data_IF_225479369218
#
_entry.id   IF_225479369218
#
_cell.length_a   1.000
_cell.length_b   1.000
_cell.length_c   1.000
_cell.angle_alpha   90.00
_cell.angle_beta   90.00
_cell.angle_gamma   90.00
#
_symmetry.space_group_name_H-M   'P 1'
#
loop_
_entity.id
_entity.type
_entity.pdbx_description
1 polymer ?
#
# COMPACT_ATOMS: atom_id res chain seq x y z
N UNK A 1 -10.78 -8.63 11.61
CA UNK A 1 -10.61 -7.04 10.41
C UNK A 1 -9.81 -7.82 8.99
N UNK A 2 -10.72 -6.87 7.85
CA UNK A 2 -9.88 -7.84 6.83
C UNK A 2 -9.64 -6.13 5.99
N UNK A 3 -8.74 -6.74 5.50
CA UNK A 3 -7.79 -5.36 4.90
C UNK A 3 -7.08 -5.70 3.45
N UNK A 4 -7.79 -4.80 2.19
CA UNK A 4 -6.97 -5.00 0.98
C UNK A 4 -5.86 -3.78 0.91
N UNK A 5 -4.62 -4.33 0.15
CA UNK A 5 -3.72 -3.08 0.01
C UNK A 5 -3.69 -3.40 -1.80
N UNK A 6 -4.43 -1.88 -2.15
CA UNK A 6 -3.48 -2.18 -3.65
C UNK A 6 -2.04 -1.14 -3.91
N UNK A 7 -1.86 -2.19 -4.96
CA UNK A 7 -0.30 -1.78 -5.35
C UNK A 7 0.59 -2.85 -4.10
N UNK A 8 1.34 -3.61 -4.92
CA UNK A 8 2.73 -4.38 -4.03
C UNK A 8 4.10 -4.01 -4.55
N UNK A 9 3.93 -2.78 -4.32
CA UNK A 9 5.32 -2.11 -4.12
C UNK A 9 5.51 -2.40 -2.72
N UNK A 10 6.90 -1.76 -3.28
CA UNK A 10 7.99 -1.49 -1.33
C UNK A 10 6.69 -1.50 -0.33
N UNK A 11 5.96 0.01 -0.20
CA UNK A 11 5.12 -0.07 0.81
C UNK A 11 4.21 -0.72 1.12
N UNK A 12 3.31 -0.77 -0.46
CA UNK A 12 2.00 -1.81 0.06
C UNK A 12 2.40 -3.42 0.35
N UNK A 13 3.70 -4.07 0.12
CA UNK A 13 4.00 -5.35 0.69
C UNK A 13 4.48 -5.21 1.89
N UNK A 14 4.94 -4.46 2.28
CA UNK A 14 5.34 -4.23 3.73
C UNK A 14 4.32 -4.35 4.24
N UNK A 15 3.97 -3.45 4.40
CA UNK A 15 2.22 -2.84 5.30
C UNK A 15 1.53 -3.91 5.34
N UNK A 16 1.89 -4.83 3.99
CA UNK A 16 0.17 -5.80 4.02
C UNK A 16 0.94 -7.42 4.83
N UNK A 17 2.03 -7.59 4.98
CA UNK A 17 2.73 -8.32 5.32
C UNK A 17 2.76 -8.15 7.02
N UNK A 18 2.87 -6.89 7.05
CA UNK A 18 2.90 -6.33 8.57
C UNK A 18 1.47 -6.59 9.37
N UNK A 19 0.13 -6.10 8.86
CA UNK A 19 -0.64 -6.50 9.27
C UNK A 19 -1.14 -8.07 8.86
N UNK A 20 -1.20 -8.36 8.43
CA UNK A 20 -1.22 -10.36 8.31
C UNK A 20 -0.20 -10.38 9.24
N UNK A 21 0.83 -10.16 10.00
CA UNK A 21 1.29 -10.64 11.37
C UNK A 21 1.24 -10.70 12.45
N UNK A 22 0.58 -9.15 12.13
CA UNK A 22 -0.38 -8.29 13.64
C UNK A 22 -1.97 -9.32 13.34
N UNK A 23 -2.05 -10.76 12.72
CA UNK A 23 -3.80 -10.90 12.76
C UNK A 23 -4.77 -10.98 12.13
N UNK A 24 -4.28 -9.94 10.76
CA UNK A 24 -5.15 -9.27 10.04
C UNK A 24 -6.00 -10.08 8.95
N UNK A 25 -6.81 -10.39 8.05
CA UNK A 25 -6.45 -10.80 6.51
C UNK A 25 -6.49 -9.97 5.49
N UNK A 26 -5.37 -10.04 4.84
CA UNK A 26 -4.77 -9.56 4.55
C UNK A 26 -5.16 -9.64 3.07
N UNK A 27 -5.74 -9.04 1.69
CA UNK A 27 -5.41 -9.59 0.47
C UNK A 27 -4.69 -8.35 -0.27
N UNK A 28 -3.86 -9.03 -1.37
CA UNK A 28 -2.68 -7.57 -1.46
C UNK A 28 -3.12 -7.86 -3.06
N UNK A 29 -3.19 -7.00 -3.91
CA UNK A 29 -3.84 -6.44 -5.15
C UNK A 29 -2.79 -6.02 -5.95
N UNK A 30 -2.78 -6.21 -7.01
CA UNK A 30 -1.80 -5.15 -7.54
C UNK A 30 -2.13 -5.96 -9.20
N UNK A 31 -2.04 -4.72 -10.50
CA UNK A 31 -2.30 -5.21 -11.73
C UNK A 31 -1.23 -5.94 -12.75
N UNK A 32 -0.40 -6.03 -12.29
CA UNK A 32 0.56 -6.59 -12.61
C UNK A 32 0.64 -8.23 -12.10
N UNK A 33 -0.14 -8.73 -12.79
CA UNK A 33 0.04 -10.51 -13.05
C UNK A 33 1.60 -10.93 -12.86
N UNK A 34 2.42 -10.70 -13.17
CA UNK A 34 4.04 -11.35 -12.95
C UNK A 34 4.15 -11.23 -11.88
N UNK A 35 3.95 -9.60 -11.51
CA UNK A 35 4.18 -9.41 -9.84
C UNK A 35 3.39 -10.78 -8.70
N UNK A 36 2.33 -10.77 -9.41
CA UNK A 36 1.36 -11.55 -8.18
C UNK A 36 1.62 -13.24 -8.47
N UNK A 37 1.95 -13.36 -9.88
CA UNK A 37 2.63 -14.50 -9.56
C UNK A 37 3.72 -15.35 -8.71
N UNK A 38 4.70 -14.35 -8.95
CA UNK A 38 5.90 -14.33 -8.70
C UNK A 38 5.88 -14.60 -6.62
N UNK A 39 5.20 -13.49 -5.94
CA UNK A 39 4.63 -13.46 -4.94
C UNK A 39 3.89 -14.74 -4.36
N UNK A 40 2.95 -14.98 -5.04
CA UNK A 40 2.18 -16.72 -4.93
C UNK A 40 3.30 -17.82 -4.66
N UNK A 41 4.42 -18.19 -5.84
CA UNK A 41 5.34 -18.97 -5.23
C UNK A 41 6.00 -18.67 -4.31
N UNK A 42 6.61 -17.45 -3.79
CA UNK A 42 7.32 -16.80 -2.74
C UNK A 42 8.03 -16.09 -3.25
N UNK A 43 8.21 -16.02 -4.56
CA UNK A 43 9.57 -15.11 -4.70
C UNK A 43 9.00 -13.47 -4.79
N UNK A 44 10.42 -12.85 -3.95
CA UNK A 44 9.98 -11.58 -3.32
C UNK A 44 10.51 -10.87 -4.30
N UNK A 45 9.82 -9.48 -5.16
CA UNK A 45 10.39 -8.37 -5.95
C UNK A 45 11.17 -7.30 -5.19
N UNK A 46 10.74 -7.62 -4.03
CA UNK A 46 11.84 -6.56 -3.37
C UNK A 46 12.83 -7.36 -2.18
N UNK A 47 13.79 -6.79 -1.34
CA UNK A 47 14.83 -7.05 -0.66
C UNK A 47 14.58 -6.67 0.34
N UNK A 48 14.16 -7.04 1.47
CA UNK A 48 13.84 -7.19 2.89
C UNK A 48 14.26 -8.05 3.73
N UNK A 49 15.16 -7.27 4.75
CA UNK A 49 15.50 -8.80 5.84
C UNK A 49 14.05 -9.21 6.38
N UNK A 50 13.82 -10.68 6.31
CA UNK A 50 12.92 -11.08 7.39
C UNK A 50 11.22 -10.98 6.92
N UNK A 51 11.24 -10.06 5.09
CA UNK A 51 9.71 -10.14 5.03
C UNK A 51 9.72 -11.45 4.11
N UNK A 52 10.63 -12.17 3.40
CA UNK A 52 10.18 -13.19 2.64
C UNK A 52 9.63 -14.47 3.45
N UNK A 53 10.03 -14.64 5.00
CA UNK A 53 9.38 -15.57 5.99
C UNK A 53 8.09 -15.21 6.52
N UNK A 54 8.12 -13.67 6.84
CA UNK A 54 6.19 -13.29 6.99
C UNK A 54 5.61 -13.28 5.99
N UNK A 55 5.77 -13.13 4.93
CA UNK A 55 5.17 -13.31 3.53
C UNK A 55 4.54 -15.42 3.52
N UNK A 56 5.82 -15.84 3.05
CA UNK A 56 5.69 -17.33 3.49
C UNK A 56 4.88 -18.17 4.20
N UNK A 57 4.96 -17.26 6.04
CA UNK A 57 4.32 -18.03 6.98
C UNK A 57 2.60 -17.19 6.82
N UNK A 58 2.64 -16.24 6.74
CA UNK A 58 1.35 -15.29 6.62
C UNK A 58 0.21 -16.34 5.69
N UNK A 59 1.03 -16.47 3.98
CA UNK A 59 0.36 -16.91 3.22
C UNK A 59 -0.09 -18.68 3.80
N UNK A 60 1.00 -19.26 4.44
CA UNK A 60 0.45 -20.63 4.46
C UNK A 60 -0.94 -20.72 5.48
N UNK A 61 -0.66 -19.52 6.49
CA UNK A 61 -1.69 -19.94 7.74
C UNK A 61 -3.00 -18.38 6.79
N UNK A 62 -3.04 -18.39 5.84
CA UNK A 62 -4.41 -17.97 4.49
C UNK A 62 -4.27 -16.69 5.66
N UNK A 63 -3.60 -16.03 5.88
CA UNK A 63 -3.79 -14.77 6.87
C UNK A 63 -3.67 -13.67 5.29
N UNK A 64 -2.27 -13.87 4.62
CA UNK A 64 -1.99 -13.08 3.35
C UNK A 64 -2.91 -13.70 2.35
N UNK A 65 -3.10 -13.02 0.89
CA UNK A 65 -3.31 -13.52 0.21
C UNK A 65 -2.86 -12.11 -1.39
N UNK A 66 -2.59 -12.81 -2.44
CA UNK A 66 -2.50 -12.28 -3.97
C UNK A 66 -3.24 -11.99 -4.78
N UNK A 67 -3.79 -11.02 -5.09
CA UNK A 67 -4.96 -11.06 -6.24
C UNK A 67 -4.46 -10.21 -7.39
N UNK A 68 -5.07 -10.11 -8.45
CA UNK A 68 -4.82 -9.08 -9.90
C UNK A 68 -6.36 -8.60 -9.47
N UNK A 69 -7.30 -9.00 -9.04
CA UNK A 69 -8.47 -8.38 -9.03
C UNK A 69 -9.32 -7.79 -8.03
N UNK A 70 -9.15 -6.33 -7.47
CA UNK A 70 -10.01 -5.96 -6.76
C UNK A 70 -11.13 -5.94 -6.21
N UNK A 71 -11.99 -5.75 -7.47
CA UNK A 71 -13.38 -6.54 -7.55
C UNK A 71 -13.70 -7.69 -6.62
N UNK A 72 -12.61 -8.58 -6.91
CA UNK A 72 -12.96 -10.01 -5.87
C UNK A 72 -12.90 -9.96 -4.57
N UNK A 73 -12.15 -8.84 -3.94
CA UNK A 73 -12.37 -8.63 -2.68
C UNK A 73 -13.40 -7.62 -1.96
N UNK A 74 -13.71 -6.60 -2.69
CA UNK A 74 -14.37 -5.81 -1.92
C UNK A 74 -15.44 -5.92 -1.93
N UNK A 75 -16.33 -6.97 -1.65
CA UNK A 75 -17.14 -7.28 -0.42
C UNK A 75 -16.89 -7.73 0.43
N UNK A 76 -15.77 -8.20 0.85
CA UNK A 76 -15.19 -9.02 1.90
C UNK A 76 -14.30 -7.86 2.83
N UNK A 77 -13.96 -6.97 2.22
CA UNK A 77 -12.82 -5.93 3.29
C UNK A 77 -13.35 -5.26 3.92
N UNK A 78 -13.17 -4.41 5.13
CA UNK A 78 -13.69 -3.47 5.88
C UNK A 78 -13.04 -2.24 5.40
N UNK A 79 -11.69 -2.14 5.07
CA UNK A 79 -10.58 -1.30 5.23
C UNK A 79 -9.60 -1.39 3.77
N UNK A 80 -9.22 -0.65 2.69
CA UNK A 80 -8.86 -0.38 1.85
C UNK A 80 -7.50 0.32 1.94
N UNK A 81 -6.39 -0.11 1.82
CA UNK A 81 -4.90 1.09 1.74
C UNK A 81 -4.58 0.84 0.06
N UNK A 82 -4.98 2.55 -0.65
CA UNK A 82 -4.16 2.32 -1.71
C UNK A 82 -2.79 2.95 -1.56
N UNK A 83 -1.92 1.49 -1.69
CA UNK A 83 -0.48 2.50 -2.01
C UNK A 83 0.34 2.65 -3.79
N UNK A 84 -0.95 2.42 -4.60
CA UNK A 84 -0.20 2.60 -5.87
C UNK A 84 0.83 3.97 -6.15
N UNK A 85 1.43 3.87 -6.77
CA UNK A 85 2.45 4.83 -7.36
C UNK A 85 1.67 6.28 -7.87
N UNK A 86 2.16 7.19 -7.51
CA UNK A 86 2.56 8.92 -8.05
C UNK A 86 3.27 9.40 -8.92
N UNK A 87 3.86 8.94 -9.98
CA UNK A 87 4.65 9.33 -10.63
C UNK A 87 5.06 10.68 -10.50
N UNK A 88 5.92 11.75 -10.96
CA UNK A 88 6.01 12.81 -11.22
C UNK A 88 5.74 12.68 -12.84
N UNK A 89 4.60 14.00 -13.31
CA UNK A 89 4.47 14.28 -14.32
C UNK A 89 5.52 14.84 -15.01
N UNK A 90 5.17 15.76 -16.37
CA UNK A 90 6.13 16.29 -16.98
C UNK A 90 6.42 17.89 -16.83
N UNK A 91 5.34 18.54 -15.98
CA UNK A 91 4.99 19.82 -15.36
C UNK A 91 5.86 19.68 -13.68
N UNK A 92 6.07 18.48 -13.24
CA UNK A 92 6.51 18.35 -11.80
C UNK A 92 5.17 17.71 -11.05
N UNK A 93 3.96 17.87 -11.48
CA UNK A 93 3.22 17.26 -10.48
C UNK A 93 3.07 16.37 -10.23
N UNK A 94 2.26 15.63 -9.49
CA UNK A 94 2.17 13.89 -9.88
C UNK A 94 1.02 13.37 -10.18
N UNK A 95 1.00 12.43 -10.88
CA UNK A 95 0.14 11.50 -12.08
C UNK A 95 -1.21 11.04 -10.93
N UNK A 96 -1.58 11.41 -10.39
CA UNK A 96 -2.93 10.84 -9.92
C UNK A 96 -4.03 9.74 -10.52
N UNK A 97 -4.06 9.81 -11.74
CA UNK A 97 -4.12 8.47 -12.84
C UNK A 97 -4.83 7.33 -12.01
N UNK A 98 -3.58 6.72 -11.36
CA UNK A 98 -4.04 5.54 -10.54
C UNK A 98 -4.74 5.78 -9.57
N UNK A 99 -4.57 6.63 -8.74
CA UNK A 99 -5.05 6.47 -7.42
C UNK A 99 -6.41 6.79 -7.96
N UNK A 100 -7.14 7.92 -8.76
CA UNK A 100 -8.47 8.02 -9.28
C UNK A 100 -9.05 6.62 -9.94
N UNK A 101 -8.05 5.74 -10.64
CA UNK A 101 -9.03 4.37 -11.30
C UNK A 101 -9.26 3.50 -9.99
N UNK A 102 -8.43 3.24 -8.82
CA UNK A 102 -8.08 2.86 -7.92
C UNK A 102 -9.69 3.44 -7.80
N UNK A 103 -9.83 4.26 -6.64
CA UNK A 103 -11.48 5.20 -6.37
C UNK A 103 -12.26 4.59 -7.07
N UNK A 104 -11.94 5.08 -8.38
CA UNK A 104 -13.51 4.69 -9.78
C UNK A 104 -13.74 3.04 -9.12
N UNK A 105 -12.79 2.10 -9.37
CA UNK A 105 -13.14 0.90 -9.22
C UNK A 105 -14.07 0.58 -7.94
N UNK A 106 -13.16 1.47 -6.94
CA UNK A 106 -13.81 0.94 -5.22
C UNK A 106 -15.68 1.22 -5.39
N UNK A 107 -15.70 2.83 -6.02
CA UNK A 107 -16.96 3.42 -6.03
C UNK A 107 -18.35 2.80 -6.61
N UNK A 108 -17.63 2.17 -7.92
CA UNK A 108 -18.62 1.57 -8.69
C UNK A 108 -18.87 -0.08 -8.15
N UNK A 109 -18.37 -0.41 -7.41
CA UNK A 109 -18.19 -1.66 -6.82
C UNK A 109 -18.82 -1.81 -5.37
N UNK A 110 -18.41 -1.24 -4.85
CA UNK A 110 -18.93 -1.04 -3.27
C UNK A 110 -20.23 -1.35 -2.49
N UNK A 111 -20.41 -1.15 -2.01
CA UNK A 111 -21.59 -2.15 -1.64
C UNK A 111 -22.54 -1.85 -0.42
N UNK A 112 -21.51 -1.47 0.87
CA UNK A 112 -21.19 -1.42 1.85
C UNK A 112 -20.34 -0.48 2.17
N UNK A 113 -20.36 0.29 3.54
CA UNK A 113 -19.39 1.44 4.17
C UNK A 113 -17.99 0.66 4.02
N UNK A 114 -16.96 1.39 3.32
CA UNK A 114 -15.43 1.27 3.71
C UNK A 114 -14.82 1.68 3.87
N UNK A 115 -13.75 2.10 4.43
CA UNK A 115 -12.58 3.27 4.70
C UNK A 115 -11.76 3.16 3.78
N UNK A 116 -11.44 4.31 2.77
CA UNK A 116 -10.51 3.87 2.05
C UNK A 116 -9.33 5.04 2.95
N UNK A 117 -7.86 4.26 2.28
CA UNK A 117 -6.60 4.82 3.17
C UNK A 117 -5.51 5.44 2.02
N UNK A 118 -5.07 6.67 2.01
CA UNK A 118 -4.26 6.69 0.38
C UNK A 118 -3.27 6.87 1.18
N UNK A 119 -2.10 5.85 0.65
CA UNK A 119 -0.75 6.33 1.16
C UNK A 119 -0.03 7.05 0.09
N UNK A 120 0.02 8.31 0.10
CA UNK A 120 0.94 9.09 -0.63
C UNK A 120 2.46 9.56 -0.53
N UNK A 121 3.55 8.59 -0.82
CA UNK A 121 4.70 8.58 -0.68
C UNK A 121 5.65 10.13 -0.80
N UNK A 122 4.43 11.28 -1.88
CA UNK A 122 4.81 12.61 -2.81
C UNK A 122 4.67 13.71 -1.53
N UNK A 123 3.34 13.41 -0.43
CA UNK A 123 3.30 14.30 0.30
C UNK A 123 4.17 14.24 1.61
N UNK A 124 4.32 13.02 1.84
CA UNK A 124 5.74 12.98 3.09
C UNK A 124 6.68 13.46 2.34
N UNK A 125 7.25 13.00 1.66
CA UNK A 125 8.18 13.45 1.08
C UNK A 125 8.67 15.23 0.56
N UNK A 126 7.09 15.72 0.49
CA UNK A 126 6.93 17.44 0.49
C UNK A 126 7.28 18.13 1.92
N UNK A 127 6.45 17.49 2.69
CA UNK A 127 6.29 18.15 3.63
C UNK A 127 7.09 17.74 4.92
N UNK A 128 8.42 16.11 4.59
CA UNK A 128 9.35 16.83 5.71
C UNK A 128 10.63 17.59 5.53
N UNK A 129 11.06 17.83 4.49
CA UNK A 129 11.73 19.08 4.26
C UNK A 129 11.18 20.24 4.73
N UNK A 130 9.67 20.88 4.31
CA UNK A 130 8.89 22.05 5.14
C UNK A 130 9.17 21.78 6.60
N UNK A 131 9.14 20.53 7.13
CA UNK A 131 8.58 20.61 8.72
C UNK A 131 10.40 21.22 8.94
N UNK A 132 11.95 20.61 8.74
CA UNK A 132 12.77 20.14 9.57
C UNK A 132 13.52 21.92 8.93
N UNK A 133 12.97 22.23 7.64
CA UNK A 133 13.77 24.21 7.22
C UNK A 133 12.34 25.03 8.50
N UNK A 134 11.45 25.04 8.69
CA UNK A 134 10.41 25.90 9.51
C UNK A 134 10.73 25.37 10.84
N UNK A 135 10.52 24.23 11.33
CA UNK A 135 11.38 24.13 13.05
C UNK A 135 12.72 24.58 13.44
N UNK A 136 12.66 25.89 14.64
CA UNK A 136 14.26 26.17 14.93
C UNK A 136 14.68 25.50 15.96
N UNK A 137 16.10 25.39 15.14
CA UNK A 137 16.70 24.54 15.62
C UNK A 137 17.13 24.53 16.99
N UNK A 138 16.96 23.36 18.14
CA UNK A 138 17.20 23.98 19.46
C UNK A 138 18.53 24.52 19.90
N UNK A 139 19.57 24.92 19.03
CA UNK A 139 20.81 25.94 18.65
C UNK A 139 20.22 27.20 18.90
N UNK A 140 19.48 27.76 18.42
CA UNK A 140 18.60 28.88 17.56
C UNK A 140 17.92 30.03 19.21
N UNK A 141 17.78 28.75 20.37
CA UNK A 141 17.23 29.40 21.45
C UNK A 141 18.01 30.27 22.27
N UNK A 142 19.57 30.03 21.70
CA UNK A 142 20.58 30.37 22.59
C UNK A 142 20.80 31.96 22.86
N UNK A 143 20.37 32.45 22.06
CA UNK A 143 20.71 34.43 21.69
C UNK A 143 19.41 35.11 22.80
#
# INVERSE_FOLDING_TARGET
MKIAIVGTGYVGLVTGTCFAEMGATVTCVDVDANKINKLKVGEMPIYEPGLEEMVLRNTKSKRLRFTTSLESCLNDVEVIFSAVGTPPDEDGSADLSYVLAVAHTIGRNMNKYKLLIIICFFLVTLCLPCLLYTSPSPRDKRQ
#
